data_IF_395075172409
#
_entry.id   IF_395075172409
#
_cell.length_a   1.000
_cell.length_b   1.000
_cell.length_c   1.000
_cell.angle_alpha   90.00
_cell.angle_beta   90.00
_cell.angle_gamma   90.00
#
_symmetry.space_group_name_H-M   'P 1'
#
loop_
_entity.id
_entity.type
_entity.pdbx_description
1 polymer ?
#
# COMPACT_ATOMS: atom_id res chain seq x y z
N UNK A 1 22.65 -28.72 21.43
CA UNK A 1 21.54 -28.85 20.72
C UNK A 1 22.39 -28.33 19.22
N UNK A 2 22.14 -29.33 18.23
CA UNK A 2 23.46 -28.79 17.09
C UNK A 2 22.56 -27.58 16.06
N UNK A 3 22.86 -26.59 15.57
CA UNK A 3 22.66 -25.70 14.84
C UNK A 3 21.58 -26.21 13.56
N UNK A 4 21.87 -27.01 13.36
CA UNK A 4 21.02 -28.02 12.14
C UNK A 4 19.21 -27.64 12.06
N UNK A 5 19.13 -27.98 13.84
CA UNK A 5 17.83 -28.18 14.01
C UNK A 5 17.03 -26.73 14.77
N UNK A 6 17.91 -25.67 15.01
CA UNK A 6 17.48 -24.41 15.06
C UNK A 6 16.56 -23.64 13.89
N UNK A 7 17.71 -24.05 12.32
CA UNK A 7 17.64 -23.89 11.33
C UNK A 7 16.55 -24.36 10.74
N UNK A 8 16.11 -25.68 11.01
CA UNK A 8 14.66 -25.86 10.50
C UNK A 8 13.42 -26.01 10.68
N UNK A 9 13.39 -25.81 12.49
CA UNK A 9 12.09 -24.69 13.28
C UNK A 9 11.80 -23.62 12.87
N UNK A 10 12.84 -22.69 12.37
CA UNK A 10 12.93 -21.39 11.95
C UNK A 10 12.34 -21.59 10.37
N UNK A 11 12.46 -22.38 9.86
CA UNK A 11 12.11 -22.67 8.68
C UNK A 11 10.43 -22.92 8.30
N UNK A 12 10.33 -24.10 9.10
CA UNK A 12 9.09 -24.70 9.14
C UNK A 12 8.06 -23.75 9.82
N UNK A 13 8.50 -22.55 10.50
CA UNK A 13 7.48 -21.44 11.37
C UNK A 13 7.36 -20.26 10.42
N UNK A 14 8.07 -19.92 9.31
CA UNK A 14 8.07 -19.66 7.97
C UNK A 14 7.66 -19.91 7.15
N UNK A 15 7.42 -21.36 6.59
CA UNK A 15 6.64 -21.81 5.80
C UNK A 15 4.99 -21.88 6.42
N UNK A 16 4.42 -22.23 7.29
CA UNK A 16 3.24 -22.02 8.25
C UNK A 16 2.85 -20.70 7.87
N UNK A 17 3.17 -19.67 8.46
CA UNK A 17 2.97 -18.08 8.34
C UNK A 17 2.88 -17.71 6.73
N UNK A 18 3.73 -18.48 5.78
CA UNK A 18 3.56 -18.62 4.43
C UNK A 18 2.28 -18.95 3.86
N UNK A 19 2.08 -20.39 4.35
CA UNK A 19 0.92 -21.36 3.79
C UNK A 19 -0.24 -20.40 4.64
N UNK A 20 -0.61 -19.47 5.46
CA UNK A 20 -2.01 -18.94 6.02
C UNK A 20 -1.58 -17.53 5.22
N UNK A 21 -0.61 -17.20 4.84
CA UNK A 21 -1.03 -15.92 3.76
C UNK A 21 -1.19 -16.20 2.18
N UNK A 22 -1.00 -17.50 1.87
CA UNK A 22 -1.48 -18.01 0.68
C UNK A 22 -3.46 -18.20 0.59
N UNK A 23 -3.40 -19.13 1.57
CA UNK A 23 -4.97 -19.52 2.04
C UNK A 23 -5.86 -17.91 2.33
N UNK A 24 -5.29 -16.80 2.75
CA UNK A 24 -6.38 -15.93 3.21
C UNK A 24 -6.38 -14.92 1.85
N UNK A 25 -5.61 -15.51 0.43
CA UNK A 25 -5.36 -14.34 -0.51
C UNK A 25 -6.52 -14.70 -1.82
N UNK A 26 -7.11 -16.31 -1.21
CA UNK A 26 -7.51 -17.16 -2.83
C UNK A 26 -9.12 -17.03 -2.12
N UNK A 27 -9.48 -16.71 -0.97
CA UNK A 27 -10.84 -17.08 -0.70
C UNK A 27 -11.48 -15.51 -1.31
N UNK A 28 -10.85 -14.09 -1.32
CA UNK A 28 -11.51 -13.36 -1.39
C UNK A 28 -12.25 -12.55 -2.85
N UNK A 29 -11.99 -12.92 -3.57
CA UNK A 29 -12.37 -12.73 -4.53
C UNK A 29 -13.80 -13.09 -5.02
N UNK A 30 -14.58 -13.99 -4.59
CA UNK A 30 -15.88 -14.52 -4.49
C UNK A 30 -16.90 -13.97 -4.14
N UNK A 31 -16.94 -13.55 -3.17
CA UNK A 31 -18.62 -13.21 -2.88
C UNK A 31 -18.23 -11.90 -1.35
N UNK A 32 -19.25 -11.48 -1.62
CA UNK A 32 -19.40 -9.66 -0.79
C UNK A 32 -18.72 -9.59 0.78
N UNK A 33 -18.26 -8.33 1.17
CA UNK A 33 -18.12 -7.68 2.18
C UNK A 33 -16.43 -7.72 2.69
N UNK A 34 -15.84 -7.19 2.39
CA UNK A 34 -14.89 -6.88 2.85
C UNK A 34 -14.09 -5.41 3.66
N UNK A 35 -14.48 -5.97 5.15
CA UNK A 35 -14.25 -4.57 5.65
C UNK A 35 -13.25 -4.16 5.64
N UNK A 36 -13.08 -2.80 5.90
CA UNK A 36 -12.01 -2.20 5.84
C UNK A 36 -10.70 -2.52 6.27
N UNK A 37 -10.58 -3.22 7.70
CA UNK A 37 -9.64 -3.76 8.08
C UNK A 37 -9.22 -5.35 7.40
N UNK A 38 -9.98 -5.89 7.14
CA UNK A 38 -9.39 -6.87 6.07
C UNK A 38 -8.71 -6.97 5.31
N UNK A 39 -9.23 -5.39 4.76
CA UNK A 39 -8.72 -5.08 2.94
C UNK A 39 -7.31 -4.64 3.77
N UNK A 40 -7.12 -3.73 4.53
CA UNK A 40 -5.96 -3.02 4.83
C UNK A 40 -4.77 -4.22 5.30
N UNK A 41 -5.21 -5.22 5.81
CA UNK A 41 -4.21 -6.69 6.39
C UNK A 41 -4.14 -7.07 4.98
N UNK A 42 -4.65 -6.99 3.83
CA UNK A 42 -4.40 -8.11 2.40
C UNK A 42 -3.18 -6.56 1.65
N UNK A 43 -2.99 -5.49 1.90
CA UNK A 43 -2.16 -4.38 1.46
C UNK A 43 -1.04 -4.61 2.09
N UNK A 44 -0.72 -5.63 3.59
CA UNK A 44 0.77 -5.60 4.17
C UNK A 44 0.44 -4.96 5.60
N UNK A 45 -1.12 -5.09 6.35
CA UNK A 45 -1.22 -4.55 7.40
C UNK A 45 -0.98 -3.16 7.81
N UNK A 46 -1.45 -2.39 7.01
CA UNK A 46 -1.48 -1.28 6.80
C UNK A 46 -2.37 -0.69 8.14
N UNK A 47 -2.16 0.55 9.21
CA UNK A 47 -2.98 0.90 9.95
C UNK A 47 -4.15 1.89 9.46
N UNK A 48 -5.06 1.05 10.36
CA UNK A 48 -6.73 2.14 9.91
C UNK A 48 -6.51 3.79 9.56
N UNK A 49 -5.50 4.07 10.74
CA UNK A 49 -6.00 5.40 10.55
C UNK A 49 -5.32 6.02 9.25
N UNK A 50 -3.96 5.57 8.72
CA UNK A 50 -3.83 6.23 7.72
C UNK A 50 -4.42 5.88 6.35
N UNK A 51 -5.37 4.54 6.50
CA UNK A 51 -6.66 4.93 5.50
C UNK A 51 -7.81 6.11 5.80
N UNK A 52 -7.30 6.04 6.65
CA UNK A 52 -8.58 7.33 7.63
C UNK A 52 -7.82 8.63 7.16
N UNK A 53 -6.80 8.66 7.60
CA UNK A 53 -6.19 10.26 6.48
C UNK A 53 -5.87 10.41 4.99
N UNK A 54 -5.75 9.24 4.61
CA UNK A 54 -5.94 9.00 3.05
C UNK A 54 -6.87 9.46 2.64
N UNK A 55 -8.54 9.09 3.38
CA UNK A 55 -9.44 8.97 2.90
C UNK A 55 -10.21 10.80 3.02
N UNK A 56 -9.24 10.82 3.79
CA UNK A 56 -9.60 12.82 3.96
C UNK A 56 -8.76 13.72 3.17
N UNK A 57 -7.76 12.99 2.66
CA UNK A 57 -6.61 13.96 1.88
C UNK A 57 -7.67 14.42 0.48
N UNK A 58 -7.10 15.89 -0.06
CA UNK A 58 -7.93 16.59 -1.08
C UNK A 58 -7.38 15.71 -2.40
N UNK A 59 -8.99 15.61 -2.83
CA UNK A 59 -8.65 14.89 -4.17
C UNK A 59 -8.10 15.86 -5.29
N UNK A 60 -6.93 14.97 -5.90
CA UNK A 60 -6.15 15.70 -6.78
C UNK A 60 -4.68 14.59 -7.29
N UNK A 61 -4.55 15.10 -8.51
CA UNK A 61 -3.29 14.19 -9.12
C UNK A 61 -2.03 14.52 -8.14
N UNK A 62 -1.42 13.08 -7.47
CA UNK A 62 -0.49 13.37 -6.21
C UNK A 62 -0.56 13.20 -5.08
N UNK A 63 -2.06 13.74 -4.69
CA UNK A 63 -2.70 14.36 -3.52
C UNK A 63 -2.27 13.12 -2.14
N UNK A 64 -2.15 11.69 -2.69
CA UNK A 64 -1.81 11.14 -1.82
C UNK A 64 -0.85 10.58 -2.02
N UNK A 65 0.33 10.94 -2.72
CA UNK A 65 1.53 10.36 -2.82
C UNK A 65 2.82 10.15 -1.65
N UNK A 66 2.22 10.94 -0.68
CA UNK A 66 2.72 10.81 0.71
C UNK A 66 1.99 9.74 1.72
N UNK A 67 0.93 8.78 1.22
CA UNK A 67 0.28 8.11 2.18
C UNK A 67 0.49 6.37 1.99
N UNK A 68 1.07 5.96 2.29
CA UNK A 68 1.88 4.60 2.42
C UNK A 68 0.57 3.84 1.68
N UNK A 69 -1.02 4.11 1.68
CA UNK A 69 -2.36 3.58 1.32
C UNK A 69 -2.32 3.36 0.00
N UNK A 70 -1.62 4.93 -0.52
CA UNK A 70 -1.52 4.65 -2.11
C UNK A 70 -0.84 3.99 -2.93
N UNK A 71 0.69 4.24 -2.63
CA UNK A 71 1.20 3.20 -3.25
C UNK A 71 0.96 1.53 -3.11
N UNK A 72 0.46 1.09 -1.87
CA UNK A 72 -0.23 -0.33 -1.50
C UNK A 72 -1.13 -0.39 -2.38
N UNK A 73 -2.12 -0.03 -2.51
CA UNK A 73 -3.40 0.06 -3.30
C UNK A 73 -3.34 -0.21 -4.27
N UNK A 74 -2.45 1.03 -4.93
CA UNK A 74 -2.41 0.98 -6.68
C UNK A 74 -1.55 -0.27 -7.18
N UNK A 75 -0.17 -0.92 -6.27
CA UNK A 75 0.12 -1.60 -6.37
C UNK A 75 -1.23 -3.58 -6.26
N UNK A 76 -2.10 -3.57 -5.76
CA UNK A 76 -3.07 -4.43 -5.28
C UNK A 76 -3.87 -4.32 -6.83
N UNK A 77 -4.26 -3.00 -6.79
CA UNK A 77 -5.23 -3.19 -8.34
C UNK A 77 -4.79 -3.58 -9.36
N UNK A 78 -3.54 -3.34 -9.43
CA UNK A 78 -2.54 -3.59 -10.82
C UNK A 78 -2.66 -5.44 -11.13
N UNK A 79 -2.35 -5.95 -9.79
CA UNK A 79 -2.04 -6.99 -9.62
C UNK A 79 -3.35 -8.02 -9.89
N UNK A 80 -4.81 -7.38 -9.40
CA UNK A 80 -5.93 -7.82 -9.75
C UNK A 80 -6.29 -7.61 -11.20
N UNK A 81 -5.66 -6.50 -11.70
CA UNK A 81 -6.47 -6.75 -13.09
C UNK A 81 -5.71 -7.20 -14.23
N UNK A 82 -4.33 -7.48 -13.70
CA UNK A 82 -3.46 -8.23 -14.09
C UNK A 82 -4.43 -10.04 -14.24
N UNK A 83 -4.54 -10.46 -13.10
CA UNK A 83 -5.39 -11.71 -12.82
C UNK A 83 -6.98 -11.92 -13.67
N UNK A 84 -7.50 -10.58 -14.09
CA UNK A 84 -8.79 -10.50 -14.79
C UNK A 84 -8.37 -10.30 -16.09
N UNK A 85 -7.50 -10.75 -16.79
CA UNK A 85 -6.91 -10.04 -18.09
C UNK A 85 -7.29 -8.95 -18.63
N UNK A 86 -8.18 -7.61 -17.84
CA UNK A 86 -8.14 -5.90 -17.93
C UNK A 86 -7.48 -5.34 -18.74
N UNK A 87 -7.59 -5.03 -19.63
CA UNK A 87 -7.21 -3.67 -20.74
C UNK A 87 -7.08 -2.96 -19.86
N UNK A 88 -5.58 -1.75 -19.46
CA UNK A 88 -5.59 -0.62 -18.85
C UNK A 88 -6.45 0.61 -19.43
N UNK A 89 -7.21 1.14 -18.47
CA UNK A 89 -8.26 2.26 -18.34
C UNK A 89 -7.06 3.36 -19.13
N UNK A 90 -8.01 4.46 -19.90
CA UNK A 90 -7.48 5.93 -19.98
C UNK A 90 -7.19 6.44 -19.25
N UNK A 91 -7.93 6.64 -17.93
CA UNK A 91 -7.48 7.20 -16.73
C UNK A 91 -6.17 6.85 -16.26
N UNK A 92 -6.05 5.09 -16.30
CA UNK A 92 -4.34 4.87 -15.55
C UNK A 92 -3.18 5.02 -16.72
N UNK A 93 -3.47 4.90 -17.98
CA UNK A 93 -2.66 5.38 -18.84
C UNK A 93 -2.12 7.04 -18.44
N UNK A 94 -3.18 8.11 -18.64
CA UNK A 94 -2.81 9.17 -18.00
C UNK A 94 -2.16 9.69 -16.66
N UNK A 95 -2.69 9.10 -15.96
CA UNK A 95 -1.87 8.92 -14.61
C UNK A 95 -0.40 8.39 -14.50
N UNK A 96 -0.14 7.48 -15.06
CA UNK A 96 0.81 7.14 -15.36
C UNK A 96 2.05 7.93 -16.30
N UNK A 97 1.50 8.97 -17.16
CA UNK A 97 2.08 9.40 -17.91
C UNK A 97 2.23 10.81 -17.15
N UNK A 98 1.29 11.34 -16.10
CA UNK A 98 1.63 12.24 -14.85
C UNK A 98 2.50 12.07 -13.90
N UNK A 99 2.38 10.85 -13.68
CA UNK A 99 3.46 10.09 -12.58
C UNK A 99 5.42 10.43 -13.16
N UNK A 100 5.55 10.58 -14.20
CA UNK A 100 6.98 9.87 -14.80
C UNK A 100 7.77 9.19 -14.42
N UNK A 101 8.65 9.51 -14.47
CA UNK A 101 10.05 8.23 -14.04
C UNK A 101 10.59 8.58 -12.57
N UNK A 102 10.27 9.83 -11.68
CA UNK A 102 10.45 9.90 -10.79
C UNK A 102 9.58 10.16 -9.60
N UNK A 103 8.13 9.37 -10.47
CA UNK A 103 6.76 9.54 -9.22
C UNK A 103 6.34 10.85 -9.09
N UNK A 104 5.32 10.84 -8.38
CA UNK A 104 4.86 12.23 -7.79
C UNK A 104 5.52 12.71 -6.49
N UNK A 105 5.81 14.07 -6.45
CA UNK A 105 6.10 14.76 -5.21
C UNK A 105 5.76 13.95 -3.88
N UNK A 106 6.64 13.49 -2.92
CA UNK A 106 5.83 13.18 -1.77
C UNK A 106 5.71 14.02 -0.78
N UNK A 107 6.24 15.31 -1.11
CA UNK A 107 5.88 16.69 -0.29
C UNK A 107 4.99 17.45 -1.46
N UNK A 108 3.30 17.35 -0.91
CA UNK A 108 2.38 18.33 -0.58
C UNK A 108 2.20 19.68 -0.66
N UNK A 109 3.08 20.72 -1.24
CA UNK A 109 3.64 22.26 -0.47
C UNK A 109 2.08 22.83 -0.28
N UNK A 110 0.72 22.64 0.05
CA UNK A 110 -0.24 23.16 0.32
C UNK A 110 -0.43 23.22 2.06
N UNK A 111 0.63 23.90 2.57
CA UNK A 111 0.78 24.01 3.89
C UNK A 111 1.47 24.78 4.76
N UNK A 112 1.00 25.40 6.23
CA UNK A 112 1.72 26.23 6.70
C UNK A 112 3.08 25.74 6.88
N UNK A 113 4.39 26.65 7.03
CA UNK A 113 5.53 26.36 7.48
C UNK A 113 5.97 26.75 8.84
N UNK A 114 6.68 25.79 9.61
CA UNK A 114 7.21 26.66 10.59
C UNK A 114 8.62 26.64 10.92
N UNK A 115 9.29 27.94 10.23
CA UNK A 115 10.49 28.44 10.08
C UNK A 115 10.92 28.71 11.94
N UNK A 116 12.27 28.21 12.40
CA UNK A 116 12.24 28.77 13.25
C UNK A 116 13.35 29.87 13.19
N UNK A 117 13.29 31.35 13.32
CA UNK A 117 13.60 32.77 12.82
C UNK A 117 14.44 32.81 14.42
N UNK A 118 15.57 32.13 14.43
CA UNK A 118 16.37 32.46 15.35
C UNK A 118 16.36 34.10 15.89
N UNK A 119 16.39 34.35 17.06
CA UNK A 119 16.66 35.91 17.62
C UNK A 119 18.27 36.24 17.21
N UNK A 120 18.24 37.10 16.15
CA UNK A 120 19.04 37.63 15.70
C UNK A 120 20.46 37.84 16.65
N UNK A 121 21.36 37.58 16.61
CA UNK A 121 22.66 38.08 17.30
C UNK A 121 22.76 39.43 17.85
#
# INVERSE_FOLDING_TARGET
MKASDKKRKATEQRTEVQGWNRASQAVFLGEKLTTQAAFLRTLGNINTNSLRSFMNLKRGAGSGASNVVYRKAYVFFEKKRILEGKKKTKKRQDHEAKQGSKGFSLRHDSGMRWVFVGKGF
#
